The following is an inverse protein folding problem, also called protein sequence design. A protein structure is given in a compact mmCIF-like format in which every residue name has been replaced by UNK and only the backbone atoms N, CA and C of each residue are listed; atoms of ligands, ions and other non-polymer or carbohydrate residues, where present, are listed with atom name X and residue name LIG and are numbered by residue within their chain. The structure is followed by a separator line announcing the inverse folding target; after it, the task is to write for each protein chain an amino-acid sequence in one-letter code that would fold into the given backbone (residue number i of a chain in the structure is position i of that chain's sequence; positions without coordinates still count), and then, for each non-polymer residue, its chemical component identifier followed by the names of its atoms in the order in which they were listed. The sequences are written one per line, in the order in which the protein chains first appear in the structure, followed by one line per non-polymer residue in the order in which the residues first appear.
data_IF_871468639494
#
_entry.id   IF_871468639494
#
_cell.length_a   1.000
_cell.length_b   1.000
_cell.length_c   1.000
_cell.angle_alpha   90.00
_cell.angle_beta   90.00
_cell.angle_gamma   90.00
#
_symmetry.space_group_name_H-M   'P 1'
#
loop_
_entity.id
_entity.type
_entity.pdbx_description
1 polymer ?
#
# COMPACT_ATOMS: atom_id res chain seq x y z
N UNK A 1 -10.81 -8.55 -6.34
CA UNK A 1 -8.93 -9.04 -6.19
C UNK A 1 -9.27 -10.01 -5.82
N UNK A 2 -8.70 -11.48 -6.50
CA UNK A 2 -9.14 -12.78 -6.57
C UNK A 2 -7.74 -13.33 -6.13
N UNK A 3 -6.40 -12.48 -6.36
CA UNK A 3 -5.32 -13.47 -5.92
C UNK A 3 -4.04 -12.05 -5.20
N UNK A 4 -3.62 -12.42 -4.30
CA UNK A 4 -2.63 -11.27 -3.87
C UNK A 4 -1.37 -12.02 -3.82
N UNK A 5 -0.32 -11.52 -3.99
CA UNK A 5 1.19 -11.84 -4.11
C UNK A 5 2.34 -11.07 -3.08
N UNK A 6 3.03 -11.97 -2.02
CA UNK A 6 3.71 -11.54 -1.30
C UNK A 6 4.83 -12.42 -1.28
N UNK A 7 6.07 -11.42 -1.78
CA UNK A 7 7.60 -12.73 -1.68
C UNK A 7 7.60 -13.76 -2.00
N UNK A 8 6.44 -14.31 -3.42
CA UNK A 8 6.69 -15.30 -4.24
C UNK A 8 5.55 -16.06 -3.75
N UNK A 9 5.03 -15.92 -2.61
CA UNK A 9 3.80 -16.46 -2.00
C UNK A 9 2.39 -16.08 -2.44
N UNK A 10 1.47 -16.72 -3.15
CA UNK A 10 0.01 -16.18 -3.37
C UNK A 10 -0.95 -16.73 -2.62
N UNK A 11 -2.25 -15.41 -2.13
CA UNK A 11 -3.27 -16.16 -1.29
C UNK A 11 -4.39 -15.53 -2.12
N UNK A 12 -5.53 -16.69 -2.45
CA UNK A 12 -6.42 -16.32 -2.45
C UNK A 12 -7.27 -15.37 -1.33
N UNK A 13 -8.68 -15.02 -1.79
CA UNK A 13 -9.36 -14.50 -0.81
C UNK A 13 -8.62 -13.55 0.93
N UNK A 14 -7.45 -12.75 0.32
CA UNK A 14 -7.13 -12.79 1.78
C UNK A 14 -7.69 -11.22 2.17
N UNK A 15 -7.35 -10.96 3.36
CA UNK A 15 -8.46 -10.17 3.91
C UNK A 15 -8.14 -8.56 3.56
N UNK A 16 -8.68 -7.49 3.24
CA UNK A 16 -8.53 -6.67 2.48
C UNK A 16 -7.51 -5.62 2.99
N UNK A 17 -8.12 -5.40 4.38
CA UNK A 17 -7.22 -4.76 5.11
C UNK A 17 -6.02 -5.34 5.66
N UNK A 18 -5.52 -6.50 5.89
CA UNK A 18 -4.27 -7.19 5.85
C UNK A 18 -3.72 -7.03 5.10
N UNK A 19 -3.78 -7.01 3.61
CA UNK A 19 -3.43 -7.00 2.29
C UNK A 19 -2.95 -5.69 1.69
N UNK A 20 -3.92 -4.40 2.42
CA UNK A 20 -3.46 -2.87 2.13
C UNK A 20 -2.78 -2.46 3.33
N UNK A 21 -2.63 -2.92 4.43
CA UNK A 21 -1.34 -2.53 5.22
C UNK A 21 -0.22 -3.31 4.88
N UNK A 22 -0.28 -4.55 4.68
CA UNK A 22 0.87 -5.15 3.97
C UNK A 22 1.60 -4.00 2.83
N UNK A 23 1.04 -4.00 2.03
CA UNK A 23 1.31 -3.17 0.91
C UNK A 23 1.63 -1.47 1.22
N UNK A 24 1.06 -0.97 2.64
CA UNK A 24 1.69 0.38 2.86
C UNK A 24 2.72 0.17 3.57
N UNK A 25 2.73 -0.60 4.05
CA UNK A 25 4.24 -0.81 5.27
C UNK A 25 5.73 -1.02 4.20
N UNK A 26 5.23 -1.86 2.79
CA UNK A 26 6.41 -2.23 2.05
C UNK A 26 6.75 -1.00 1.27
N UNK A 27 5.54 -0.12 0.80
CA UNK A 27 6.09 0.98 0.57
C UNK A 27 6.43 2.93 1.39
N UNK A 28 6.13 2.23 2.80
CA UNK A 28 7.07 2.94 3.55
C UNK A 28 8.14 2.88 4.03
N UNK A 29 8.61 1.19 3.99
CA UNK A 29 9.90 1.19 4.16
C UNK A 29 11.05 1.44 2.51
N UNK A 30 10.37 1.51 1.30
CA UNK A 30 11.01 1.99 0.44
C UNK A 30 11.10 3.52 0.22
N UNK A 31 10.30 4.33 0.90
CA UNK A 31 10.72 5.54 1.27
C UNK A 31 11.68 6.24 2.26
N UNK A 32 11.60 5.15 3.51
CA UNK A 32 12.91 5.37 4.10
C UNK A 32 13.81 4.60 3.97
N UNK A 33 13.94 3.96 2.53
CA UNK A 33 15.37 3.79 2.12
C UNK A 33 15.39 4.48 0.63
N UNK A 34 14.59 5.04 0.02
CA UNK A 34 15.07 5.88 -1.16
C UNK A 34 14.67 7.51 -1.37
N UNK A 35 14.15 7.42 -0.47
CA UNK A 35 13.90 9.17 -0.70
C UNK A 35 14.77 9.54 0.76
N UNK A 36 15.13 11.32 0.36
CA UNK A 36 16.09 12.09 1.46
C UNK A 36 15.18 13.34 2.04
N UNK A 37 14.31 13.15 2.91
CA UNK A 37 13.51 13.84 3.44
C UNK A 37 13.83 15.69 3.21
N UNK A 38 15.40 15.83 3.34
CA UNK A 38 15.50 17.27 3.28
C UNK A 38 15.55 17.64 1.97
N UNK A 39 15.40 17.08 0.99
CA UNK A 39 14.91 17.32 -0.43
C UNK A 39 13.53 17.40 -0.93
N UNK A 40 13.15 16.51 -0.36
CA UNK A 40 11.43 15.91 -0.82
C UNK A 40 10.69 15.08 0.07
N UNK A 41 9.28 16.23 -0.06
CA UNK A 41 8.56 15.88 0.80
C UNK A 41 7.09 14.87 0.17
N UNK A 42 6.85 13.56 0.62
CA UNK A 42 5.76 12.62 0.56
C UNK A 42 4.50 12.95 1.19
N UNK A 43 3.43 12.85 0.34
CA UNK A 43 1.93 12.57 0.93
C UNK A 43 1.23 11.53 -0.04
N UNK A 44 0.34 11.18 0.76
CA UNK A 44 -0.55 10.33 1.02
C UNK A 44 -1.65 10.87 0.59
N UNK A 45 -2.11 10.57 -0.87
CA UNK A 45 -3.62 10.71 -0.85
C UNK A 45 -4.84 9.68 -0.46
N UNK A 46 -5.35 10.00 0.50
CA UNK A 46 -6.92 8.47 1.04
C UNK A 46 -7.72 8.47 -0.47
N UNK A 47 -8.71 7.48 -0.30
CA UNK A 47 -9.37 7.59 -1.21
C UNK A 47 -10.41 8.54 -1.36
N UNK A 48 -11.14 9.03 -2.33
CA UNK A 48 -11.86 9.74 -2.88
C UNK A 48 -13.59 9.10 -2.57
N UNK A 49 -13.70 10.27 -2.21
CA UNK A 49 -15.39 9.75 -1.68
C UNK A 49 -16.11 8.92 -2.54
N UNK A 50 -17.18 7.96 -3.07
CA UNK A 50 -17.81 7.24 -3.55
C UNK A 50 -19.52 7.79 -3.49
N UNK A 51 -19.85 8.41 -4.40
CA UNK A 51 -21.02 9.20 -4.11
C UNK A 51 -21.93 8.02 -4.04
N UNK A 52 -22.95 7.16 -3.43
CA UNK A 52 -23.79 6.69 -4.14
C UNK A 52 -25.29 6.62 -4.11
N UNK A 53 -25.57 6.62 -5.34
CA UNK A 53 -27.34 6.76 -5.84
C UNK A 53 -28.34 5.70 -5.52
#
# INVERSE_FOLDING_TARGET
WDVMEEGGKYSEDMDRLVAFQKGMTTWARWIDANIDRSTARVFLLSVSPTHYT
#
